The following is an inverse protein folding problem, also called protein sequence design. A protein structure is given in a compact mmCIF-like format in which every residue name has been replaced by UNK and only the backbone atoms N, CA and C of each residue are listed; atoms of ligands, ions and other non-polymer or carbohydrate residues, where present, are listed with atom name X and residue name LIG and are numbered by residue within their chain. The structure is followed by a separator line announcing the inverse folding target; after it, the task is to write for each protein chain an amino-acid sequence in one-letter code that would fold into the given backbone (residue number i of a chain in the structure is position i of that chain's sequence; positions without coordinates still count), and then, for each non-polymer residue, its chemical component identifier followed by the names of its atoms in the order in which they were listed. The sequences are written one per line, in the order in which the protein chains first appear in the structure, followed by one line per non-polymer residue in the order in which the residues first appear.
data_IF_735844493172
#
_entry.id   IF_735844493172
#
_cell.length_a   1.000
_cell.length_b   1.000
_cell.length_c   1.000
_cell.angle_alpha   90.00
_cell.angle_beta   90.00
_cell.angle_gamma   90.00
#
_symmetry.space_group_name_H-M   'P 1'
#
loop_
_entity.id
_entity.type
_entity.pdbx_description
1 polymer ?
#
# COMPACT_ATOMS: atom_id res chain seq x y z
N UNK A 1 10.84 -36.11 -70.73
CA UNK A 1 12.24 -35.06 -70.32
C UNK A 1 11.70 -33.64 -69.47
N UNK A 2 10.32 -32.98 -69.79
CA UNK A 2 10.62 -31.98 -68.67
C UNK A 2 9.61 -32.66 -67.42
N UNK A 3 9.17 -33.67 -67.06
CA UNK A 3 8.81 -34.26 -65.94
C UNK A 3 9.78 -34.22 -64.49
N UNK A 4 11.06 -34.97 -65.76
CA UNK A 4 12.60 -35.15 -64.86
C UNK A 4 13.17 -34.32 -64.45
N UNK A 5 13.26 -33.11 -65.15
CA UNK A 5 13.70 -31.80 -64.64
C UNK A 5 13.10 -31.52 -63.76
N UNK A 6 11.75 -31.18 -63.61
CA UNK A 6 10.77 -30.73 -62.25
C UNK A 6 11.03 -31.35 -61.32
N UNK A 7 10.83 -32.94 -61.29
CA UNK A 7 11.68 -33.54 -59.98
C UNK A 7 13.54 -33.42 -59.34
N UNK A 8 13.81 -33.20 -60.47
CA UNK A 8 15.35 -33.02 -60.07
C UNK A 8 15.31 -31.24 -58.98
N UNK A 9 14.50 -30.10 -59.57
CA UNK A 9 14.44 -29.41 -59.13
C UNK A 9 13.79 -29.38 -58.05
N UNK A 10 12.96 -30.02 -57.44
CA UNK A 10 12.39 -30.32 -56.32
C UNK A 10 12.73 -30.51 -55.09
N UNK A 11 13.80 -31.91 -55.54
CA UNK A 11 14.71 -32.05 -54.76
C UNK A 11 15.93 -31.53 -54.17
N UNK A 12 16.54 -30.61 -55.11
CA UNK A 12 17.16 -29.50 -54.81
C UNK A 12 16.86 -28.96 -53.87
N UNK A 13 15.44 -27.90 -53.89
CA UNK A 13 14.37 -27.24 -53.05
C UNK A 13 14.86 -27.75 -51.89
N UNK A 14 14.24 -28.81 -52.02
CA UNK A 14 13.83 -29.94 -50.86
C UNK A 14 15.65 -29.80 -49.89
N UNK A 15 16.66 -30.57 -50.38
CA UNK A 15 17.56 -30.61 -50.21
C UNK A 15 18.40 -28.98 -49.47
N UNK A 16 18.16 -27.99 -50.11
CA UNK A 16 18.73 -26.66 -49.82
C UNK A 16 18.14 -26.28 -48.15
N UNK A 17 16.56 -26.52 -48.48
CA UNK A 17 15.54 -26.18 -47.06
C UNK A 17 15.70 -27.21 -45.98
N UNK A 18 16.69 -28.27 -46.01
CA UNK A 18 17.57 -29.64 -45.03
C UNK A 18 17.95 -28.75 -44.55
N UNK A 19 19.22 -28.60 -45.13
CA UNK A 19 20.22 -27.91 -45.08
C UNK A 19 20.52 -26.44 -44.34
N UNK A 20 19.54 -25.54 -44.45
CA UNK A 20 19.28 -24.67 -43.67
C UNK A 20 18.61 -24.94 -42.34
N UNK A 21 17.54 -25.66 -43.03
CA UNK A 21 17.38 -26.47 -41.13
C UNK A 21 18.33 -26.83 -40.13
N UNK A 22 19.43 -27.86 -40.97
CA UNK A 22 20.61 -28.04 -40.20
C UNK A 22 21.41 -26.87 -39.42
N UNK A 23 21.63 -25.90 -40.40
CA UNK A 23 22.46 -25.17 -40.11
C UNK A 23 21.64 -24.13 -39.22
N UNK A 24 20.68 -24.00 -38.24
CA UNK A 24 19.72 -23.44 -38.41
C UNK A 24 19.43 -23.70 -36.33
N UNK A 25 19.53 -25.46 -36.27
CA UNK A 25 19.59 -26.18 -35.06
C UNK A 25 20.57 -25.53 -34.33
N UNK A 26 21.86 -25.51 -34.43
CA UNK A 26 22.83 -24.59 -33.45
C UNK A 26 22.39 -23.59 -32.75
N UNK A 27 21.98 -22.61 -33.37
CA UNK A 27 21.01 -21.49 -32.48
C UNK A 27 19.80 -21.44 -32.06
N UNK A 28 19.01 -22.51 -32.83
CA UNK A 28 17.74 -22.93 -31.44
C UNK A 28 18.63 -23.31 -30.51
N UNK A 29 19.19 -24.89 -30.72
CA UNK A 29 19.89 -25.32 -28.94
C UNK A 29 20.47 -24.02 -28.28
N UNK A 30 20.89 -23.34 -28.66
CA UNK A 30 21.92 -22.00 -28.07
C UNK A 30 20.89 -20.74 -27.44
N UNK A 31 19.84 -21.05 -28.01
CA UNK A 31 18.41 -20.32 -27.40
C UNK A 31 17.91 -20.73 -26.85
N UNK A 32 17.67 -22.23 -26.41
CA UNK A 32 17.02 -23.18 -25.44
C UNK A 32 17.93 -23.55 -24.43
N UNK A 33 19.59 -23.19 -24.35
CA UNK A 33 20.17 -23.50 -23.37
C UNK A 33 20.07 -22.25 -22.53
N UNK A 34 20.43 -20.99 -23.43
CA UNK A 34 20.36 -19.74 -22.69
C UNK A 34 19.06 -19.31 -22.01
N UNK A 35 17.74 -19.94 -22.69
CA UNK A 35 16.36 -20.11 -22.30
C UNK A 35 16.77 -20.39 -20.50
N UNK A 36 16.84 -22.19 -20.38
CA UNK A 36 17.02 -22.77 -19.70
C UNK A 36 17.89 -22.31 -18.79
N UNK A 37 18.96 -21.79 -19.19
CA UNK A 37 20.16 -21.09 -17.96
C UNK A 37 19.23 -19.66 -17.17
N UNK A 38 18.60 -19.43 -17.71
CA UNK A 38 18.38 -17.76 -17.31
C UNK A 38 17.09 -18.40 -16.57
N UNK A 39 15.73 -19.25 -16.60
CA UNK A 39 15.01 -20.10 -16.06
C UNK A 39 15.64 -20.95 -15.00
N UNK A 40 17.17 -21.58 -14.72
CA UNK A 40 17.57 -21.93 -13.60
C UNK A 40 17.87 -20.32 -12.49
N UNK A 41 18.48 -19.46 -13.27
CA UNK A 41 18.92 -18.48 -12.41
C UNK A 41 17.53 -17.83 -11.76
N UNK A 42 16.45 -17.55 -12.38
CA UNK A 42 15.56 -16.91 -11.86
C UNK A 42 14.67 -18.03 -10.85
N UNK A 43 14.82 -19.08 -10.90
CA UNK A 43 14.61 -20.30 -10.06
C UNK A 43 15.43 -20.02 -8.87
N UNK A 44 16.63 -19.74 -8.76
CA UNK A 44 17.35 -19.88 -7.89
C UNK A 44 17.35 -18.29 -7.18
N UNK A 45 17.23 -17.17 -7.80
CA UNK A 45 16.82 -15.87 -7.41
C UNK A 45 15.47 -15.92 -6.37
N UNK A 46 14.62 -16.99 -6.86
CA UNK A 46 13.54 -17.02 -6.20
C UNK A 46 13.07 -18.11 -4.69
N UNK A 47 14.64 -18.76 -4.88
CA UNK A 47 14.69 -19.51 -3.87
C UNK A 47 15.38 -18.40 -2.46
N UNK A 48 16.47 -17.78 -2.89
CA UNK A 48 16.97 -16.44 -2.18
C UNK A 48 15.61 -15.49 -1.90
N UNK A 49 14.66 -15.35 -2.72
CA UNK A 49 13.22 -14.44 -2.53
C UNK A 49 12.71 -15.43 -1.54
N UNK A 50 12.85 -16.37 -0.47
CA UNK A 50 11.92 -16.86 0.22
C UNK A 50 11.81 -15.33 1.19
N UNK A 51 11.31 -14.46 1.30
CA UNK A 51 10.82 -13.47 2.04
C UNK A 51 10.56 -14.36 3.79
N UNK A 52 11.50 -14.42 4.39
CA UNK A 52 10.90 -15.23 5.82
C UNK A 52 9.95 -14.63 5.94
N UNK A 53 8.15 -15.42 5.87
CA UNK A 53 7.14 -15.39 6.56
C UNK A 53 7.31 -15.96 7.67
N UNK A 54 6.98 -15.46 8.56
CA UNK A 54 6.63 -16.08 10.10
C UNK A 54 5.85 -16.91 9.88
N UNK A 55 5.59 -17.98 10.64
CA UNK A 55 4.83 -19.27 11.06
C UNK A 55 3.67 -18.71 12.02
N UNK A 56 3.12 -18.90 12.14
CA UNK A 56 1.35 -18.87 12.67
C UNK A 56 1.52 -17.41 13.59
N UNK A 57 2.69 -17.61 14.22
CA UNK A 57 2.89 -16.34 15.29
C UNK A 57 3.33 -15.19 14.93
N UNK A 58 2.89 -14.26 15.81
CA UNK A 58 3.28 -12.61 15.71
C UNK A 58 4.76 -12.38 16.59
N UNK A 59 5.34 -11.92 15.62
CA UNK A 59 6.78 -11.31 16.64
C UNK A 59 6.38 -10.30 17.71
N UNK A 60 6.86 -10.06 19.01
CA UNK A 60 6.78 -8.93 19.54
C UNK A 60 8.01 -8.11 18.80
N UNK A 61 8.17 -7.53 17.63
CA UNK A 61 9.17 -6.93 17.02
C UNK A 61 9.26 -5.96 17.59
N UNK A 62 10.14 -4.50 17.44
CA UNK A 62 10.43 -3.45 18.20
C UNK A 62 9.30 -2.35 17.89
N UNK A 63 9.13 -2.59 16.53
CA UNK A 63 7.66 -2.05 15.86
C UNK A 63 6.90 -2.10 16.87
N UNK A 64 6.11 -3.05 17.28
CA UNK A 64 4.98 -3.86 17.84
C UNK A 64 4.87 -3.32 19.22
N UNK A 65 6.16 -4.09 19.63
CA UNK A 65 6.74 -3.11 21.27
C UNK A 65 6.45 -1.87 21.07
N UNK A 66 7.11 -1.16 20.62
CA UNK A 66 6.53 0.61 20.59
C UNK A 66 5.28 0.81 20.34
N UNK A 67 4.71 0.30 19.71
CA UNK A 67 3.44 1.00 19.38
C UNK A 67 2.36 0.46 20.29
N UNK A 68 2.58 -0.75 20.86
CA UNK A 68 1.71 -1.57 22.53
C UNK A 68 1.87 -0.86 23.49
N UNK A 69 3.09 -0.57 23.68
CA UNK A 69 3.41 0.12 25.06
C UNK A 69 3.17 1.40 24.70
N UNK A 70 2.88 2.29 23.86
CA UNK A 70 1.98 3.37 23.96
C UNK A 70 0.58 3.52 23.93
N UNK A 71 -0.02 2.34 23.46
CA UNK A 71 -1.42 1.66 23.54
C UNK A 71 -1.51 1.89 25.53
N UNK A 72 -0.58 0.83 26.12
CA UNK A 72 -0.56 0.65 27.38
C UNK A 72 -0.44 2.11 28.18
N UNK A 73 0.09 3.11 27.88
CA UNK A 73 0.68 4.30 28.60
C UNK A 73 -0.62 5.13 28.46
N UNK A 74 -1.20 4.95 26.91
CA UNK A 74 -2.27 5.71 26.68
C UNK A 74 -3.51 5.19 27.66
N UNK A 75 -3.73 4.10 27.62
CA UNK A 75 -4.70 3.20 28.67
C UNK A 75 -4.68 3.36 30.27
N UNK A 76 -3.66 4.28 30.76
CA UNK A 76 -3.53 4.66 31.97
C UNK A 76 -4.31 5.92 32.62
N UNK A 77 -4.72 6.53 30.88
CA UNK A 77 -5.50 7.95 30.92
C UNK A 77 -6.64 8.13 31.69
N UNK A 78 -6.75 8.58 32.88
CA UNK A 78 -8.45 8.84 33.76
C UNK A 78 -9.71 8.85 32.53
N UNK A 79 -9.05 9.99 31.27
CA UNK A 79 -10.08 9.24 30.20
C UNK A 79 -10.41 8.57 29.15
N UNK A 80 -9.56 7.74 29.05
CA UNK A 80 -9.11 6.70 28.37
C UNK A 80 -10.58 5.60 28.33
N UNK A 81 -11.74 5.78 29.52
CA UNK A 81 -12.54 4.73 29.29
C UNK A 81 -14.08 5.81 28.21
N UNK A 82 -13.69 7.29 28.40
CA UNK A 82 -14.51 8.21 27.46
C UNK A 82 -13.81 7.93 26.06
N UNK A 83 -12.31 8.15 25.90
CA UNK A 83 -11.76 7.80 24.18
C UNK A 83 -12.34 6.65 23.93
N UNK A 84 -12.59 4.81 24.50
CA UNK A 84 -13.07 4.25 23.74
C UNK A 84 -14.45 4.26 23.77
N UNK A 85 -15.39 4.54 24.67
CA UNK A 85 -16.53 4.61 24.40
C UNK A 85 -17.12 5.83 22.99
N UNK A 86 -16.01 6.73 22.86
CA UNK A 86 -16.25 7.46 21.92
C UNK A 86 -15.88 7.36 20.37
N UNK A 87 -15.00 6.31 20.40
CA UNK A 87 -14.49 5.45 19.42
C UNK A 87 -15.58 4.33 18.79
N UNK A 88 -15.89 3.72 19.80
CA UNK A 88 -16.71 2.48 19.67
C UNK A 88 -18.35 3.17 19.08
N UNK A 89 -18.75 4.01 19.79
CA UNK A 89 -19.88 4.73 19.11
C UNK A 89 -20.26 4.89 17.99
N UNK A 90 -21.69 4.37 17.28
CA UNK A 90 -22.17 4.13 15.99
C UNK A 90 -21.45 3.28 14.86
N UNK A 91 -19.80 2.83 15.61
CA UNK A 91 -19.47 1.59 14.68
C UNK A 91 -20.41 0.49 14.97
N UNK A 92 -20.45 -0.98 13.67
CA UNK A 92 -20.88 -1.73 13.48
C UNK A 92 -20.20 -2.77 14.16
N UNK A 93 -20.99 -4.03 14.65
CA UNK A 93 -20.51 -4.68 15.42
C UNK A 93 -19.11 -5.43 14.89
N UNK A 94 -18.90 -5.68 13.51
CA UNK A 94 -17.44 -6.23 12.88
C UNK A 94 -16.74 -5.28 13.73
N UNK A 95 -16.64 -3.97 13.26
CA UNK A 95 -15.79 -2.81 13.02
C UNK A 95 -15.56 -2.51 15.27
N UNK A 96 -16.49 -2.27 15.74
CA UNK A 96 -16.05 -2.76 17.47
C UNK A 96 -15.72 -3.87 17.76
N UNK A 97 -16.13 -5.57 17.31
CA UNK A 97 -15.28 -6.40 17.72
C UNK A 97 -13.69 -6.11 17.02
N UNK A 98 -13.29 -5.53 15.88
CA UNK A 98 -12.27 -5.12 15.57
C UNK A 98 -11.56 -4.73 16.42
N UNK A 99 -11.69 -3.71 16.94
CA UNK A 99 -10.73 -3.06 17.98
C UNK A 99 -11.30 -3.56 19.39
N UNK A 100 -11.72 -3.97 19.87
CA UNK A 100 -11.37 -4.96 21.02
C UNK A 100 -10.62 -6.09 21.04
N UNK A 101 -10.78 -6.46 19.49
CA UNK A 101 -9.98 -7.60 19.19
C UNK A 101 -8.42 -7.02 19.01
N UNK A 102 -8.09 -5.72 18.41
CA UNK A 102 -6.74 -5.30 18.70
C UNK A 102 -6.20 -5.27 19.66
N UNK A 103 -6.91 -4.30 20.64
CA UNK A 103 -6.75 -4.05 22.32
C UNK A 103 -6.68 -5.32 23.17
N UNK A 104 -7.28 -6.03 22.86
CA UNK A 104 -6.93 -7.30 23.86
C UNK A 104 -5.83 -8.20 23.18
N UNK A 105 -5.28 -8.39 21.82
CA UNK A 105 -4.04 -8.49 21.41
C UNK A 105 -2.95 -7.82 21.81
N UNK A 106 -3.15 -6.44 21.67
CA UNK A 106 -1.53 -5.58 22.51
C UNK A 106 -1.82 -5.74 23.74
N UNK A 107 -2.18 -5.81 24.61
CA UNK A 107 -2.71 -6.36 26.30
C UNK A 107 -1.86 -8.08 26.31
N UNK A 108 -2.20 -8.86 25.25
CA UNK A 108 -1.44 -9.81 25.68
C UNK A 108 0.01 -9.69 25.31
N UNK A 109 0.88 -9.47 24.58
CA UNK A 109 2.27 -8.63 24.29
C UNK A 109 2.75 -8.01 24.89
N UNK A 110 2.06 -7.15 25.94
CA UNK A 110 3.01 -6.31 26.78
C UNK A 110 3.90 -6.69 27.49
N UNK A 111 4.16 -8.02 28.40
CA UNK A 111 4.91 -8.25 29.15
C UNK A 111 5.73 -9.31 28.03
N UNK A 112 5.65 -9.77 26.95
CA UNK A 112 6.55 -10.58 26.31
C UNK A 112 7.71 -9.66 25.11
N UNK A 113 8.87 -9.98 25.86
CA UNK A 113 10.27 -9.37 24.89
C UNK A 113 10.55 -10.12 24.26
N UNK A 114 10.23 -9.66 22.80
CA UNK A 114 10.95 -10.51 21.69
C UNK A 114 10.17 -12.05 21.74
N UNK A 115 9.22 -12.41 22.17
CA UNK A 115 8.68 -13.55 22.23
C UNK A 115 7.77 -13.68 21.18
N UNK A 116 7.80 -14.96 20.10
CA UNK A 116 6.44 -15.39 19.40
C UNK A 116 5.28 -15.55 20.09
N UNK A 117 3.94 -15.41 19.37
CA UNK A 117 3.00 -15.16 20.18
C UNK A 117 2.03 -15.82 19.50
N UNK A 118 1.47 -16.96 19.91
CA UNK A 118 0.14 -17.85 19.21
C UNK A 118 -0.83 -16.70 19.37
N UNK A 119 -1.22 -16.12 18.80
CA UNK A 119 -3.34 -14.84 19.26
C UNK A 119 -3.81 -15.36 17.53
N UNK A 120 -3.34 -15.49 16.73
CA UNK A 120 -4.45 -15.84 15.55
C UNK A 120 -5.03 -17.25 15.70
N UNK A 121 -6.43 -16.98 15.08
CA UNK A 121 -7.22 -18.00 14.88
C UNK A 121 -7.11 -18.99 13.59
N UNK A 122 -7.50 -19.56 13.72
CA UNK A 122 -7.19 -20.34 12.79
C UNK A 122 -7.69 -19.82 11.14
N UNK A 123 -8.78 -18.99 11.07
CA UNK A 123 -8.90 -18.12 10.04
C UNK A 123 -7.87 -17.17 9.28
N UNK A 124 -7.66 -17.01 10.59
CA UNK A 124 -6.21 -15.91 10.40
C UNK A 124 -4.93 -16.77 9.79
N UNK A 125 -4.69 -18.03 10.12
CA UNK A 125 -3.60 -18.80 9.98
C UNK A 125 -3.84 -18.84 8.30
N UNK A 126 -4.98 -19.48 7.68
CA UNK A 126 -5.79 -19.86 6.48
C UNK A 126 -5.12 -18.90 5.95
N UNK A 127 -5.54 -17.29 5.89
CA UNK A 127 -5.46 -15.87 5.07
C UNK A 127 -4.07 -16.01 5.25
N UNK A 128 -2.83 -15.94 5.92
CA UNK A 128 -1.15 -15.93 6.12
C UNK A 128 -0.78 -16.72 5.28
N UNK A 129 -1.56 -17.87 5.49
CA UNK A 129 -0.71 -19.21 4.38
C UNK A 129 -1.52 -18.39 2.45
N UNK A 130 -3.02 -18.45 2.86
CA UNK A 130 -3.10 -17.25 1.51
C UNK A 130 -2.40 -16.71 0.95
N UNK A 131 -1.91 -15.32 1.52
CA UNK A 131 -0.61 -14.12 1.51
C UNK A 131 0.48 -15.11 0.85
N UNK A 132 0.62 -16.21 2.04
CA UNK A 132 2.24 -16.58 1.69
C UNK A 132 2.46 -17.02 0.03
N UNK A 133 1.43 -18.09 -0.40
CA UNK A 133 0.83 -18.67 -1.70
C UNK A 133 0.66 -17.78 -2.39
N UNK A 134 -0.09 -16.62 -2.79
CA UNK A 134 -0.57 -16.25 -3.99
C UNK A 134 -0.38 -14.53 -4.08
N UNK A 135 0.53 -14.20 -2.71
CA UNK A 135 1.24 -12.78 -3.20
C UNK A 135 2.90 -13.18 -3.14
N UNK A 136 3.28 -13.68 -1.96
CA UNK A 136 4.77 -13.34 -2.25
C UNK A 136 5.25 -14.15 -3.07
N UNK A 137 4.89 -15.49 -2.98
CA UNK A 137 5.76 -16.64 -4.01
C UNK A 137 5.44 -16.24 -5.43
N UNK A 138 4.56 -15.26 -5.77
CA UNK A 138 4.65 -14.66 -7.06
C UNK A 138 4.83 -13.41 -7.52
N UNK A 139 5.86 -12.83 -6.86
CA UNK A 139 6.32 -11.43 -6.81
C UNK A 139 7.56 -12.23 -7.88
N UNK A 140 8.05 -11.25 -8.98
CA UNK A 140 8.59 -11.63 -9.59
C UNK A 140 9.86 -10.58 -10.17
N UNK A 141 10.91 -10.95 -9.68
CA UNK A 141 12.16 -10.01 -9.75
C UNK A 141 12.46 -10.13 -11.72
N UNK A 142 12.40 -8.83 -12.21
CA UNK A 142 11.93 -8.59 -13.74
C UNK A 142 13.95 -8.07 -14.10
N UNK A 143 13.99 -7.27 -13.54
CA UNK A 143 15.64 -6.80 -13.10
C UNK A 143 16.09 -6.37 -11.78
N UNK A 144 16.92 -5.71 -12.03
CA UNK A 144 18.32 -5.17 -10.56
C UNK A 144 16.72 -4.32 -9.97
N UNK A 145 16.14 -3.15 -10.39
CA UNK A 145 15.38 -2.28 -9.75
C UNK A 145 13.89 -2.18 -10.84
N UNK A 146 13.32 -3.63 -11.02
CA UNK A 146 12.10 -3.75 -11.42
C UNK A 146 11.24 -5.24 -11.07
N UNK A 147 10.11 -5.32 -9.99
CA UNK A 147 9.78 -5.92 -9.54
C UNK A 147 7.84 -6.24 -10.14
N UNK A 148 7.39 -7.27 -10.37
CA UNK A 148 6.20 -7.61 -10.78
C UNK A 148 5.48 -8.97 -10.09
N UNK A 149 4.14 -8.00 -9.97
CA UNK A 149 2.89 -8.66 -9.25
C UNK A 149 1.73 -8.68 -10.41
N UNK A 150 1.27 -9.70 -10.52
CA UNK A 150 0.20 -9.56 -11.78
C UNK A 150 0.79 -8.61 -12.59
N UNK A 151 -0.09 -7.95 -13.12
CA UNK A 151 0.12 -6.69 -14.01
C UNK A 151 0.77 -5.68 -13.30
N UNK A 152 1.16 -5.24 -12.00
CA UNK A 152 1.44 -4.21 -11.64
C UNK A 152 3.20 -3.92 -11.64
N UNK A 153 4.03 -3.49 -11.65
CA UNK A 153 5.47 -3.51 -11.63
C UNK A 153 5.64 -2.38 -10.86
N UNK A 154 6.64 -2.40 -10.05
CA UNK A 154 7.25 -1.52 -9.00
C UNK A 154 9.14 -1.60 -8.78
N UNK A 155 8.75 -0.48 -8.57
CA UNK A 155 10.82 -0.24 -8.65
C UNK A 155 11.60 -0.59 -7.66
N UNK A 156 10.79 -1.05 -7.03
CA UNK A 156 11.81 -1.78 -5.74
C UNK A 156 10.21 -3.31 -5.42
N UNK A 157 11.22 -4.01 -4.74
CA UNK A 157 10.18 -5.17 -4.00
C UNK A 157 9.41 -4.58 -2.85
N UNK A 158 8.44 -3.99 -2.73
CA UNK A 158 6.82 -3.54 -1.87
C UNK A 158 5.67 -3.67 -2.29
N UNK A 159 5.54 -4.76 -1.97
CA UNK A 159 3.71 -5.78 -2.19
C UNK A 159 3.23 -5.77 -1.21
N UNK A 160 2.80 -4.99 -0.54
CA UNK A 160 2.07 -4.79 0.98
C UNK A 160 0.38 -5.41 0.23
N UNK A 161 0.32 -6.44 1.32
CA UNK A 161 -0.86 -7.24 1.65
C UNK A 161 -2.34 -6.36 1.56
N UNK A 162 -2.05 -5.49 2.33
CA UNK A 162 -2.62 -3.70 2.59
C UNK A 162 -3.66 -3.39 0.62
N UNK A 163 -2.21 -3.47 0.02
CA UNK A 163 -2.73 -2.63 -1.09
C UNK A 163 -3.15 -3.76 -2.09
N UNK A 164 -2.46 -4.81 -2.29
CA UNK A 164 -2.67 -5.67 -3.64
C UNK A 164 -3.37 -6.89 -3.25
N UNK A 165 -3.76 -6.97 -2.61
CA UNK A 165 -4.67 -8.20 -1.56
C UNK A 165 -6.06 -7.95 -1.00
N UNK A 166 -5.55 -6.38 -0.38
CA UNK A 166 -7.40 -5.91 0.26
C UNK A 166 -7.40 -4.40 0.15
N UNK A 167 -6.93 -4.27 -1.46
CA UNK A 167 -6.91 -3.43 -1.82
C UNK A 167 -7.60 -2.28 -1.16
N UNK A 168 -6.62 -1.89 0.47
CA UNK A 168 -7.05 -0.50 1.20
C UNK A 168 -8.32 -0.67 1.97
N UNK A 169 -9.27 -1.79 1.82
CA UNK A 169 -10.33 -1.83 2.39
C UNK A 169 -11.21 -1.09 1.55
N UNK A 170 -11.12 -1.02 0.12
CA UNK A 170 -11.91 -0.59 -1.16
C UNK A 170 -13.34 -1.27 -1.14
N UNK A 171 -12.88 -2.66 -0.73
CA UNK A 171 -14.27 -3.71 -0.98
C UNK A 171 -15.38 -3.76 0.05
N UNK A 172 -15.11 -2.93 1.04
CA UNK A 172 -15.89 -2.32 2.19
C UNK A 172 -16.42 -1.40 1.84
N UNK A 173 -16.75 -0.50 1.07
CA UNK A 173 -17.35 0.57 0.50
C UNK A 173 -18.38 0.16 -0.37
N UNK A 174 -19.37 0.65 0.38
CA UNK A 174 -20.75 0.41 -0.12
C UNK A 174 -21.22 0.92 -1.54
N UNK A 175 -20.80 2.37 -1.56
CA UNK A 175 -20.99 2.85 -2.79
C UNK A 175 -19.70 3.61 -3.72
N UNK A 176 -19.02 2.80 -4.45
CA UNK A 176 -17.91 3.39 -5.37
C UNK A 176 -18.45 4.34 -6.65
N UNK A 177 -19.32 4.37 -6.89
CA UNK A 177 -20.14 4.53 -8.06
C UNK A 177 -19.98 6.80 -7.30
N UNK A 178 -20.18 7.00 -6.00
CA UNK A 178 -19.65 8.49 -5.73
C UNK A 178 -18.43 9.10 -6.36
N UNK A 179 -17.57 8.76 -6.24
CA UNK A 179 -15.91 8.57 -7.05
C UNK A 179 -15.60 8.54 -8.04
N UNK A 180 -16.74 7.75 -8.56
CA UNK A 180 -16.11 7.15 -10.28
C UNK A 180 -16.09 8.11 -11.62
N UNK A 181 -16.46 9.67 -11.51
CA UNK A 181 -16.00 10.72 -12.16
C UNK A 181 -15.76 11.75 -11.34
N UNK A 182 -14.86 11.91 -10.26
CA UNK A 182 -14.54 12.60 -9.38
C UNK A 182 -12.69 12.67 -9.08
N UNK A 183 -12.09 13.72 -8.56
CA UNK A 183 -10.83 13.33 -8.23
C UNK A 183 -10.75 12.78 -6.78
N UNK A 184 -9.47 11.77 -6.84
CA UNK A 184 -9.31 10.92 -5.92
C UNK A 184 -7.40 11.56 -5.44
N UNK A 185 -7.82 11.94 -4.08
CA UNK A 185 -6.27 12.39 -3.14
C UNK A 185 -6.02 11.24 -2.36
N UNK A 186 -4.30 10.85 -2.90
CA UNK A 186 -4.26 9.57 -2.24
C UNK A 186 -2.36 10.28 -1.42
N UNK A 187 -3.18 10.69 -0.17
CA UNK A 187 -2.04 11.45 0.79
C UNK A 187 -1.10 10.10 1.40
N UNK A 188 0.40 10.63 1.30
CA UNK A 188 1.42 9.40 1.79
C UNK A 188 1.20 8.40 0.50
N UNK A 189 1.50 9.09 -0.88
CA UNK A 189 1.70 7.93 -2.16
C UNK A 189 2.76 7.33 -2.15
N UNK A 190 4.23 7.35 -1.15
CA UNK A 190 5.02 6.72 -1.09
C UNK A 190 5.49 5.87 -2.22
N UNK A 191 5.81 4.87 -2.90
CA UNK A 191 6.13 4.82 -4.25
C UNK A 191 4.74 5.09 -5.49
N UNK A 192 3.98 5.08 -5.27
CA UNK A 192 2.88 4.76 -5.57
C UNK A 192 2.53 4.06 -6.01
N UNK A 193 2.53 2.89 -5.40
CA UNK A 193 1.84 1.35 -5.07
C UNK A 193 0.25 1.94 -5.19
N UNK A 194 -0.22 2.37 -3.44
CA UNK A 194 -1.64 2.78 -3.97
C UNK A 194 -2.18 3.55 -4.97
N UNK A 195 -1.54 4.62 -5.16
CA UNK A 195 -2.21 5.36 -6.63
C UNK A 195 -2.17 4.18 -7.71
N UNK A 196 -1.57 3.46 -8.09
CA UNK A 196 -2.24 2.30 -8.95
C UNK A 196 -3.47 1.98 -8.76
N UNK A 197 -3.68 1.41 -7.72
CA UNK A 197 -4.82 0.71 -7.29
C UNK A 197 -5.95 1.64 -7.78
N UNK A 198 -6.12 3.08 -6.76
CA UNK A 198 -6.99 4.40 -7.16
C UNK A 198 -7.12 4.59 -8.26
N UNK A 199 -5.99 4.58 -9.59
CA UNK A 199 -6.55 5.17 -10.81
C UNK A 199 -7.36 4.23 -11.64
N UNK A 200 -7.67 3.19 -11.37
CA UNK A 200 -8.56 2.64 -12.06
C UNK A 200 -10.24 2.82 -11.13
N UNK A 201 -9.91 3.54 -10.34
CA UNK A 201 -11.52 3.22 -9.59
C UNK A 201 -12.60 5.04 -10.19
N UNK A 202 -11.46 6.27 -10.94
CA UNK A 202 -12.02 7.37 -11.50
C UNK A 202 -11.89 7.27 -12.62
N UNK A 203 -12.53 7.89 -13.17
CA UNK A 203 -12.09 8.50 -15.30
C UNK A 203 -11.67 9.84 -14.44
N UNK A 204 -11.91 10.49 -13.67
CA UNK A 204 -11.38 12.12 -13.53
C UNK A 204 -9.40 11.45 -13.15
N UNK A 205 -9.02 12.45 -12.29
CA UNK A 205 -7.82 12.69 -11.69
C UNK A 205 -7.32 11.97 -10.49
N UNK A 206 -6.23 11.01 -10.04
CA UNK A 206 -5.71 11.07 -8.75
C UNK A 206 -4.51 11.79 -8.74
N UNK A 207 -4.43 12.52 -7.36
CA UNK A 207 -3.55 13.59 -7.34
C UNK A 207 -2.60 12.68 -5.69
N UNK A 208 -1.48 12.05 -6.35
CA UNK A 208 -0.66 11.82 -5.75
C UNK A 208 0.30 12.21 -4.66
N UNK A 209 0.11 12.60 -3.51
CA UNK A 209 1.20 13.59 -2.44
C UNK A 209 2.07 13.37 -1.91
N UNK A 210 3.39 12.92 -2.44
CA UNK A 210 4.54 12.56 -1.62
C UNK A 210 5.69 13.51 -1.28
N UNK A 211 5.78 13.54 0.01
CA UNK A 211 6.53 14.44 0.59
C UNK A 211 8.62 14.15 0.50
N UNK A 212 8.54 13.40 0.11
CA UNK A 212 9.87 12.69 0.35
C UNK A 212 10.59 13.29 -1.00
N UNK A 213 11.75 13.55 -1.61
CA UNK A 213 12.36 13.18 -2.29
C UNK A 213 12.24 12.16 -3.16
N UNK A 214 13.06 11.32 -2.57
CA UNK A 214 13.50 9.90 -2.75
C UNK A 214 12.63 8.91 -3.22
N UNK A 215 11.51 9.42 -2.28
CA UNK A 215 9.92 8.35 -2.75
C UNK A 215 9.14 8.77 -3.75
N UNK A 216 9.13 10.09 -4.18
CA UNK A 216 8.54 10.89 -4.99
C UNK A 216 9.37 10.47 -6.24
N UNK A 217 10.57 10.37 -6.38
CA UNK A 217 10.80 9.73 -7.55
C UNK A 217 11.08 8.38 -7.73
N UNK A 218 10.37 7.90 -6.92
CA UNK A 218 9.80 6.49 -7.13
C UNK A 218 8.44 6.07 -7.50
N UNK A 219 7.76 7.05 -7.28
CA UNK A 219 6.13 7.30 -7.44
C UNK A 219 6.25 7.62 -9.14
N UNK A 220 6.96 8.73 -9.45
CA UNK A 220 7.33 9.15 -10.95
C UNK A 220 7.51 7.75 -11.70
N UNK A 221 8.41 6.56 -11.28
CA UNK A 221 9.05 5.36 -11.74
C UNK A 221 7.96 4.32 -11.99
N UNK A 222 7.10 4.12 -10.64
CA UNK A 222 5.82 3.18 -10.81
C UNK A 222 5.16 4.14 -11.83
N UNK A 223 4.69 5.18 -11.98
CA UNK A 223 3.63 5.90 -12.70
C UNK A 223 4.23 5.35 -14.48
N UNK A 224 5.19 5.45 -14.44
CA UNK A 224 5.81 5.24 -15.85
C UNK A 224 5.87 3.84 -16.68
N UNK A 225 6.78 3.03 -15.57
CA UNK A 225 6.56 1.65 -15.60
C UNK A 225 5.18 1.27 -15.79
N UNK A 226 3.87 1.12 -15.15
CA UNK A 226 2.54 1.15 -15.47
C UNK A 226 1.95 2.03 -16.59
N UNK A 227 2.52 2.97 -17.24
CA UNK A 227 1.96 3.72 -18.29
C UNK A 227 0.24 4.52 -17.84
N UNK A 228 0.48 4.68 -16.41
CA UNK A 228 -0.64 5.23 -15.99
C UNK A 228 -0.76 6.99 -15.89
N UNK A 229 -1.42 7.37 -17.07
CA UNK A 229 -1.97 8.26 -17.06
C UNK A 229 -2.64 9.44 -16.12
N UNK A 230 -3.77 9.01 -15.71
CA UNK A 230 -4.18 9.79 -15.09
C UNK A 230 -4.35 9.88 -13.29
N UNK A 231 -3.12 9.87 -12.98
CA UNK A 231 -2.43 9.78 -11.87
C UNK A 231 -1.25 11.28 -12.19
N UNK A 232 -1.11 12.04 -10.91
CA UNK A 232 -0.62 13.65 -10.81
C UNK A 232 0.10 13.35 -10.01
N UNK A 233 1.30 13.20 -9.84
CA UNK A 233 2.22 13.08 -8.38
C UNK A 233 2.58 14.07 -8.18
N UNK A 234 2.60 14.84 -7.12
CA UNK A 234 2.45 16.51 -6.43
C UNK A 234 3.81 16.04 -5.37
N UNK A 235 4.37 16.43 -5.04
CA UNK A 235 5.67 16.62 -4.54
C UNK A 235 5.39 17.49 -3.00
N UNK A 236 4.74 17.49 -1.93
CA UNK A 236 4.87 18.16 -1.04
C UNK A 236 3.99 17.09 -0.02
N UNK A 237 4.04 17.75 1.39
CA UNK A 237 3.34 17.19 2.56
C UNK A 237 2.06 17.73 2.63
N UNK A 238 1.26 17.31 3.08
CA UNK A 238 -0.25 18.05 3.39
C UNK A 238 -0.40 17.84 5.06
N UNK A 239 -1.02 19.34 5.46
CA UNK A 239 -0.66 19.13 7.08
C UNK A 239 -1.98 20.81 7.11
N UNK A 240 -2.01 20.64 8.99
CA UNK A 240 -2.93 22.34 9.32
C UNK A 240 -2.49 23.47 8.48
N UNK A 241 -1.14 23.83 8.11
CA UNK A 241 -0.91 25.01 7.51
C UNK A 241 0.20 24.75 6.52
N UNK A 242 0.16 25.52 6.23
CA UNK A 242 1.85 25.89 5.27
C UNK A 242 2.95 26.33 5.55
N UNK A 243 3.89 25.95 4.62
CA UNK A 243 5.41 26.42 5.52
C UNK A 243 6.07 25.15 4.94
N UNK A 244 7.36 24.82 5.34
CA UNK A 244 8.31 24.07 5.78
C UNK A 244 8.03 23.21 6.81
N UNK A 245 8.54 21.85 6.70
CA UNK A 245 8.47 20.81 7.59
C UNK A 245 9.59 19.36 7.75
N UNK A 246 10.74 19.60 8.49
CA UNK A 246 11.40 18.55 8.16
C UNK A 246 10.78 17.10 8.55
N UNK A 247 11.08 15.90 7.17
CA UNK A 247 10.90 15.04 7.36
C UNK A 247 11.70 14.12 7.73
N UNK A 248 11.82 12.89 8.37
CA UNK A 248 12.35 12.36 8.27
C UNK A 248 12.64 10.65 7.78
N UNK A 249 13.47 11.02 6.54
CA UNK A 249 13.35 9.44 5.37
C UNK A 249 13.50 8.86 6.54
N UNK A 250 13.11 7.38 6.20
CA UNK A 250 13.15 6.20 7.32
C UNK A 250 12.39 5.11 6.50
N UNK A 251 12.45 4.70 5.15
CA UNK A 251 11.51 4.55 4.38
C UNK A 251 10.12 4.44 4.20
N UNK A 252 8.99 3.16 4.68
CA UNK A 252 7.29 3.54 4.02
C UNK A 252 7.37 4.18 5.99
N UNK A 253 8.52 3.88 6.45
CA UNK A 253 7.80 5.10 7.87
C UNK A 253 8.20 6.36 8.41
N UNK A 254 8.58 7.09 6.68
CA UNK A 254 8.97 8.78 6.85
C UNK A 254 7.80 9.04 7.67
N UNK A 255 8.31 10.26 8.59
CA UNK A 255 7.18 11.06 9.59
C UNK A 255 7.80 12.46 10.23
N UNK A 256 7.05 12.42 10.26
CA UNK A 256 7.44 14.54 10.58
C UNK A 256 7.06 14.56 12.14
N UNK A 257 7.24 13.52 13.07
CA UNK A 257 6.75 14.16 14.41
C UNK A 257 7.72 13.33 14.87
N UNK A 258 9.00 12.24 14.64
CA UNK A 258 9.72 11.38 15.50
C UNK A 258 10.73 12.66 16.11
N UNK A 259 10.86 12.04 17.24
CA UNK A 259 12.05 12.48 18.14
C UNK A 259 12.95 12.07 18.45
N UNK A 260 14.32 12.00 18.05
CA UNK A 260 15.50 11.48 17.94
C UNK A 260 15.79 11.27 16.19
N UNK A 261 15.54 12.26 15.56
CA UNK A 261 15.81 12.05 14.14
C UNK A 261 17.83 12.40 14.06
N UNK A 262 17.71 11.09 13.06
CA UNK A 262 19.09 11.34 12.25
C UNK A 262 19.55 12.60 11.15
N UNK A 263 20.50 13.21 11.79
CA UNK A 263 20.01 14.42 10.90
C UNK A 263 20.45 13.81 9.47
N UNK A 264 21.43 13.06 8.74
CA UNK A 264 22.19 12.54 7.92
C UNK A 264 20.47 11.93 6.94
N UNK A 265 19.51 11.73 7.74
CA UNK A 265 17.85 11.49 7.09
C UNK A 265 16.80 12.21 6.98
N UNK A 266 17.45 13.74 7.28
CA UNK A 266 16.65 14.27 7.30
C UNK A 266 16.20 15.50 6.27
N UNK A 267 14.77 15.96 5.40
CA UNK A 267 14.56 16.23 4.44
C UNK A 267 13.82 17.57 4.60
N UNK A 268 13.84 18.60 4.64
CA UNK A 268 13.03 20.09 4.01
C UNK A 268 12.35 19.84 3.02
N UNK A 269 10.78 19.74 3.38
CA UNK A 269 9.64 19.68 2.57
C UNK A 269 8.56 20.49 2.43
N UNK A 270 8.25 21.44 1.54
CA UNK A 270 6.96 22.11 1.35
C UNK A 270 5.61 21.53 2.13
N UNK A 271 5.12 21.99 3.21
CA UNK A 271 4.07 21.85 4.00
C UNK A 271 2.50 22.50 2.77
N UNK A 272 1.74 22.44 2.57
CA UNK A 272 0.52 23.15 2.50
C UNK A 272 -0.80 22.29 2.90
N UNK A 273 -1.96 22.59 2.58
CA UNK A 273 -3.12 22.52 3.01
C UNK A 273 -3.72 22.24 1.94
N UNK A 274 -4.69 20.82 2.30
CA UNK A 274 -5.77 20.27 1.27
C UNK A 274 -6.48 21.19 0.60
N UNK A 275 -7.21 21.90 0.94
CA UNK A 275 -8.30 23.13 1.39
C UNK A 275 -7.68 23.85 0.39
N UNK A 276 -6.93 24.40 0.41
CA UNK A 276 -5.82 25.62 -0.03
C UNK A 276 -5.78 24.84 -1.12
N UNK A 277 -5.55 23.55 -1.93
CA UNK A 277 -5.27 22.91 -3.07
C UNK A 277 -6.31 22.94 -4.13
N UNK A 278 -7.25 22.46 -3.31
CA UNK A 278 -8.41 22.07 -3.79
C UNK A 278 -9.38 23.37 -4.42
N UNK A 279 -9.35 24.03 -3.47
CA UNK A 279 -9.56 25.59 -3.85
C UNK A 279 -8.76 26.10 -5.33
N UNK A 280 -7.81 25.78 -4.97
CA UNK A 280 -6.71 26.18 -6.38
C UNK A 280 -7.23 26.43 -7.69
N UNK A 281 -7.02 24.80 -7.68
CA UNK A 281 -7.47 23.71 -8.66
C UNK A 281 -8.92 23.41 -9.30
N UNK A 282 -9.98 24.03 -8.46
CA UNK A 282 -11.07 23.85 -8.14
C UNK A 282 -11.81 22.15 -8.33
N UNK A 283 -11.04 21.53 -7.49
CA UNK A 283 -11.15 20.13 -8.21
C UNK A 283 -12.66 19.77 -7.49
N UNK A 284 -13.04 18.35 -7.80
CA UNK A 284 -14.45 17.62 -7.26
C UNK A 284 -14.21 16.47 -6.55
N UNK A 285 -13.89 16.75 -4.93
CA UNK A 285 -13.05 15.50 -4.60
C UNK A 285 -13.95 14.24 -3.96
N UNK A 286 -14.05 13.16 -4.29
CA UNK A 286 -14.91 11.83 -3.97
C UNK A 286 -14.19 11.06 -3.23
N UNK A 287 -12.97 10.68 -2.97
CA UNK A 287 -12.55 9.95 -2.43
C UNK A 287 -10.88 10.75 -2.03
N UNK A 288 -10.55 10.20 -0.31
CA UNK A 288 -9.43 10.73 0.15
C UNK A 288 -8.76 9.26 0.38
N UNK A 289 -7.69 9.12 0.36
CA UNK A 289 -7.04 7.94 1.43
C UNK A 289 -5.92 8.67 1.90
N UNK A 290 -5.74 8.59 2.95
CA UNK A 290 -4.33 9.33 3.72
C UNK A 290 -3.75 7.98 4.93
N UNK A 291 -2.39 7.93 4.91
CA UNK A 291 -1.71 7.12 5.50
C UNK A 291 0.14 7.77 5.35
N UNK A 292 0.35 8.70 6.29
CA UNK A 292 1.34 9.42 6.26
C UNK A 292 1.60 9.70 7.86
N UNK A 293 2.31 8.40 8.38
CA UNK A 293 2.99 8.31 9.73
C UNK A 293 2.57 8.54 11.15
N UNK A 294 1.66 9.06 11.21
CA UNK A 294 1.33 9.59 12.61
C UNK A 294 0.89 11.50 12.36
N UNK A 295 0.72 12.04 11.40
CA UNK A 295 0.16 13.42 11.01
C UNK A 295 -1.67 13.68 10.60
N UNK A 296 -1.64 12.39 10.70
CA UNK A 296 -3.45 12.06 10.13
C UNK A 296 -4.29 13.34 10.86
N UNK A 297 -4.22 13.38 11.90
CA UNK A 297 -4.74 14.67 12.51
C UNK A 297 -5.09 16.02 12.37
N UNK A 298 -3.34 16.64 11.87
CA UNK A 298 -2.94 17.61 11.11
C UNK A 298 -3.67 17.64 9.91
N UNK A 299 -3.45 16.52 8.81
CA UNK A 299 -4.10 16.58 8.15
C UNK A 299 -5.47 17.30 7.95
N UNK A 300 -5.99 16.44 8.71
CA UNK A 300 -7.74 16.57 8.89
C UNK A 300 -8.13 17.90 9.25
N UNK A 301 -7.66 18.38 9.72
CA UNK A 301 -7.80 20.38 9.73
C UNK A 301 -7.26 21.13 8.96
N UNK A 302 -6.51 20.88 8.02
CA UNK A 302 -6.08 21.44 6.88
C UNK A 302 -7.08 21.34 5.72
N UNK A 303 -8.07 19.77 6.22
CA UNK A 303 -8.52 19.51 5.02
C UNK A 303 -10.03 19.73 5.32
N UNK A 304 -10.61 20.42 6.73
CA UNK A 304 -11.48 20.62 7.01
C UNK A 304 -12.67 20.54 6.03
N UNK A 305 -12.91 22.20 5.54
CA UNK A 305 -13.46 22.90 4.31
C UNK A 305 -13.66 21.78 3.45
N UNK A 306 -12.71 21.16 2.59
CA UNK A 306 -12.61 20.28 1.77
C UNK A 306 -13.68 19.31 2.11
N UNK A 307 -13.67 18.49 2.94
CA UNK A 307 -14.24 17.12 3.69
C UNK A 307 -15.81 18.07 3.79
N UNK A 308 -16.07 19.04 4.56
CA UNK A 308 -17.21 19.29 4.80
C UNK A 308 -17.90 19.48 3.16
N UNK A 309 -17.83 20.56 2.01
CA UNK A 309 -18.19 20.89 1.08
C UNK A 309 -18.08 19.51 0.27
N UNK A 310 -17.24 18.57 0.00
CA UNK A 310 -17.66 17.85 -1.14
C UNK A 310 -18.11 16.30 -0.32
N UNK A 311 -18.14 16.12 0.76
CA UNK A 311 -18.31 14.89 1.52
C UNK A 311 -17.94 13.29 1.12
N UNK A 312 -16.22 13.48 0.70
CA UNK A 312 -15.81 12.38 -0.24
C UNK A 312 -15.88 11.18 0.65
N UNK A 313 -15.35 9.62 0.45
CA UNK A 313 -15.42 8.44 0.82
C UNK A 313 -13.55 9.11 1.84
N UNK A 314 -13.73 8.88 2.53
CA UNK A 314 -12.72 8.80 3.68
C UNK A 314 -11.48 7.23 4.09
N UNK A 315 -10.81 7.00 3.52
CA UNK A 315 -9.37 6.10 3.80
C UNK A 315 -8.52 5.79 4.92
N UNK A 316 -9.00 6.22 6.14
CA UNK A 316 -7.35 6.69 6.98
C UNK A 316 -7.20 5.94 7.83
N UNK A 317 -6.09 5.74 7.61
CA UNK A 317 -4.83 5.30 8.71
C UNK A 317 -4.57 5.42 10.30
N UNK A 318 -4.93 5.06 10.38
CA UNK A 318 -5.11 5.36 12.21
C UNK A 318 -4.65 4.30 13.49
N UNK A 319 -3.49 4.18 12.72
CA UNK A 319 -2.44 2.89 13.85
C UNK A 319 -0.94 3.46 14.08
N UNK A 320 -0.94 4.63 13.74
CA UNK A 320 0.28 4.96 13.97
C UNK A 320 0.55 5.67 15.13
N UNK A 321 0.07 6.07 16.07
CA UNK A 321 -0.56 6.05 17.29
C UNK A 321 -1.91 6.43 17.85
N UNK A 322 -2.08 6.37 19.49
CA UNK A 322 -2.76 6.33 20.21
C UNK A 322 -3.91 7.31 20.02
N UNK A 323 -3.36 8.20 19.80
CA UNK A 323 -4.57 9.70 19.67
C UNK A 323 -5.54 9.28 18.48
N UNK A 324 -4.64 9.50 17.17
CA UNK A 324 -4.81 8.96 15.98
C UNK A 324 -6.06 7.76 16.12
N UNK A 325 -5.68 6.93 16.81
CA UNK A 325 -6.79 5.80 16.68
C UNK A 325 -7.92 6.08 17.22
N UNK A 326 -7.77 6.92 18.60
CA UNK A 326 -9.04 7.05 19.69
C UNK A 326 -10.20 8.47 18.98
N UNK A 327 -8.99 9.24 18.35
CA UNK A 327 -9.49 10.81 18.03
C UNK A 327 -9.85 11.10 16.94
N UNK A 328 -9.54 9.99 15.64
CA UNK A 328 -9.90 10.62 13.99
C UNK A 328 -11.38 10.33 14.03
N UNK A 329 -11.94 9.02 13.88
CA UNK A 329 -13.61 9.17 14.13
C UNK A 329 -13.82 10.46 15.01
N UNK A 330 -14.03 10.65 15.99
CA UNK A 330 -14.99 11.28 16.87
C UNK A 330 -14.34 12.85 16.51
N UNK A 331 -13.35 13.37 15.48
CA UNK A 331 -12.98 14.91 14.96
C UNK A 331 -14.17 14.40 13.97
N UNK A 332 -14.03 13.50 12.95
CA UNK A 332 -14.47 13.44 11.76
C UNK A 332 -16.25 13.50 11.92
N UNK A 333 -16.91 12.91 13.05
CA UNK A 333 -17.74 13.11 13.76
C UNK A 333 -18.54 13.80 14.40
N UNK A 334 -17.61 15.08 14.92
CA UNK A 334 -18.37 15.97 15.59
C UNK A 334 -18.51 17.84 14.30
N UNK A 335 -18.57 16.71 12.75
CA UNK A 335 -18.34 17.90 11.87
C UNK A 335 -19.69 17.94 11.82
N UNK A 336 -20.67 16.93 12.31
CA UNK A 336 -22.15 16.25 11.42
C UNK A 336 -22.26 16.33 10.05
N UNK A 337 -21.70 15.41 9.57
CA UNK A 337 -21.91 15.34 7.90
C UNK A 337 -22.59 13.85 7.53
N UNK A 338 -23.24 13.14 8.45
CA UNK A 338 -23.91 12.37 8.10
C UNK A 338 -22.91 10.58 7.52
N UNK A 339 -21.58 10.61 8.04
CA UNK A 339 -20.94 9.74 8.12
C UNK A 339 -21.18 8.40 8.72
N UNK A 340 -20.86 7.37 7.92
CA UNK A 340 -20.69 5.87 8.49
C UNK A 340 -19.89 5.76 7.93
N UNK A 341 -19.26 5.11 9.64
CA UNK A 341 -18.12 4.54 10.21
C UNK A 341 -17.63 3.12 10.17
N UNK A 342 -16.57 2.45 9.40
CA UNK A 342 -15.86 1.14 10.13
C UNK A 342 -14.68 0.93 10.07
N UNK A 343 -14.45 0.55 10.83
CA UNK A 343 -12.68 -0.03 11.51
C UNK A 343 -12.51 -1.35 11.03
N UNK A 344 -11.24 -1.26 9.84
CA UNK A 344 -11.12 -2.75 8.95
C UNK A 344 -10.01 -2.76 9.78
N UNK A 345 -9.09 -4.12 9.84
CA UNK A 345 -8.04 -4.74 9.91
C UNK A 345 -7.91 -5.75 8.77
N UNK A 346 -6.84 -5.64 8.06
CA UNK A 346 -6.34 -6.34 6.99
C UNK A 346 -5.86 -7.80 7.81
N UNK A 347 -5.75 -9.13 7.81
CA UNK A 347 -4.93 -10.15 8.43
C UNK A 347 -3.81 -9.67 7.56
N UNK A 348 -2.24 -9.53 8.38
CA UNK A 348 -1.37 -9.18 7.74
C UNK A 348 -0.23 -9.96 9.33
N UNK A 349 0.63 -9.75 9.27
CA UNK A 349 1.76 -10.15 10.50
C UNK A 349 2.33 -9.11 11.46
N UNK A 350 1.34 -8.82 11.57
CA UNK A 350 1.03 -7.61 13.05
C UNK A 350 -0.44 -7.32 13.86
N UNK A 351 -0.52 -6.73 14.66
CA UNK A 351 -1.33 -6.75 15.38
C UNK A 351 -2.06 -4.97 15.74
N UNK A 352 -0.94 -4.75 15.19
CA UNK A 352 -1.31 -2.82 15.36
C UNK A 352 -0.95 -2.25 14.06
N UNK A 353 -0.52 -2.94 13.68
CA UNK A 353 -0.81 -2.07 11.57
C UNK A 353 -1.75 -1.96 11.10
N UNK A 354 -1.82 -1.36 10.24
CA UNK A 354 -2.66 -1.59 8.88
C UNK A 354 -4.34 -1.48 9.23
N UNK A 355 -4.61 -0.66 10.19
CA UNK A 355 -5.75 -0.46 11.18
C UNK A 355 -6.59 0.39 10.21
N UNK A 356 -7.75 0.89 9.25
CA UNK A 356 -8.03 1.81 8.87
C UNK A 356 -9.69 2.11 9.22
N UNK A 357 -9.75 3.52 9.34
CA UNK A 357 -11.08 4.31 9.24
C UNK A 357 -11.55 4.55 7.92
N UNK A 358 -12.49 3.52 7.72
CA UNK A 358 -13.45 3.84 6.65
C UNK A 358 -14.95 4.64 7.13
N UNK A 359 -14.81 5.62 6.25
CA UNK A 359 -15.86 6.58 6.44
C UNK A 359 -16.93 7.04 5.13
N UNK A 360 -17.89 6.77 5.23
CA UNK A 360 -18.80 7.08 4.18
C UNK A 360 -20.31 8.01 4.45
N UNK A 361 -20.20 9.35 3.64
CA UNK A 361 -21.72 9.64 3.72
C UNK A 361 -22.61 10.09 3.04
#
# INVERSE_FOLDING_TARGET
VESKNERERVNEEIVERLVGLEQNIPNVVDSITSTKNTIENISKDISKLVIWVPERNIYNNDYERRVTLSFKEYRRRPDFPNKLLNLLRGLDEESAETVVKILTRQEKIWDTEGESIDILSDEEDKQLRFLKQHLYSNILKISEDIYCYKNYLLPINHFEPVVFVYHYGLDKIKNKLKFADKCIIDVGAFIGDTALILSNLTSDKVFAFEATSKYYNLLLKTLELNNTKNVIPVHAALGSNHGRVHVNVAGSCSSILRPNIDPENVEEVNLITLDTFVEKYNLDVGLIKVDIEGYELEFLKGAENTIKKHRPTLLISIYHNPDEFFMIKPMIESWNLGYNFKIFKPVDYSISREVLLIAEA
#
